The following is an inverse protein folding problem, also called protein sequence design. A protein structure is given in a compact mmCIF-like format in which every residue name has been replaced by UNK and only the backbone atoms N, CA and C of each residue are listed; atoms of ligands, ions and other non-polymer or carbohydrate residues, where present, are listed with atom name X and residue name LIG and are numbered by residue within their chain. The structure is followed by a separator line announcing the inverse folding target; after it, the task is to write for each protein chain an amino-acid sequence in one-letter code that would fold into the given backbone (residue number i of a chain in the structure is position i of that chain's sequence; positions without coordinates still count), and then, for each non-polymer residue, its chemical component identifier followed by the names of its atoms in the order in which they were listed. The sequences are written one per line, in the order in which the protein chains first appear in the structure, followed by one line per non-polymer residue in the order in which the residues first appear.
data_IF_241705370237
#
_entry.id   IF_241705370237
#
_cell.length_a   1.000
_cell.length_b   1.000
_cell.length_c   1.000
_cell.angle_alpha   90.00
_cell.angle_beta   90.00
_cell.angle_gamma   90.00
#
_symmetry.space_group_name_H-M   'P 1'
#
loop_
_entity.id
_entity.type
_entity.pdbx_description
1 polymer ?
#
# COMPACT_ATOMS: atom_id res chain seq x y z
N UNK A 1 -17.94 -36.43 -10.67
CA UNK A 1 -17.00 -36.10 -9.79
C UNK A 1 -17.32 -35.15 -8.49
N UNK A 2 -18.55 -34.19 -8.91
CA UNK A 2 -18.89 -33.36 -7.93
C UNK A 2 -20.19 -33.88 -6.45
N UNK A 3 -20.61 -34.86 -7.22
CA UNK A 3 -21.01 -35.90 -6.44
C UNK A 3 -20.18 -36.47 -5.23
N UNK A 4 -19.12 -37.23 -5.83
CA UNK A 4 -17.87 -37.32 -4.82
C UNK A 4 -17.08 -36.64 -4.08
N UNK A 5 -17.34 -35.83 -4.60
CA UNK A 5 -17.06 -33.85 -3.93
C UNK A 5 -17.59 -33.60 -2.42
N UNK A 6 -18.93 -33.57 -3.02
CA UNK A 6 -20.02 -33.68 -2.17
C UNK A 6 -20.29 -34.44 -1.04
N UNK A 7 -19.90 -35.57 -1.38
CA UNK A 7 -19.74 -36.73 0.07
C UNK A 7 -18.49 -36.83 0.90
N UNK A 8 -17.69 -35.84 0.28
CA UNK A 8 -16.29 -36.11 1.13
C UNK A 8 -16.19 -34.64 2.08
N UNK A 9 -17.26 -33.71 1.46
CA UNK A 9 -17.34 -32.54 2.60
C UNK A 9 -18.07 -32.80 3.84
N UNK A 10 -17.45 -32.43 4.98
CA UNK A 10 -17.47 -32.49 6.52
C UNK A 10 -19.30 -31.37 7.19
N UNK A 11 -19.10 -31.40 7.26
CA UNK A 11 -20.58 -30.43 8.27
C UNK A 11 -20.07 -29.28 8.05
N UNK A 12 -18.54 -28.78 8.77
CA UNK A 12 -17.99 -27.50 9.44
C UNK A 12 -17.30 -27.32 8.14
N UNK A 13 -17.18 -27.48 6.87
CA UNK A 13 -16.76 -27.06 5.42
C UNK A 13 -17.45 -26.86 3.88
N UNK A 14 -17.22 -25.60 3.57
CA UNK A 14 -17.67 -25.10 2.58
C UNK A 14 -17.63 -26.50 1.24
N UNK A 15 -18.45 -26.29 0.39
CA UNK A 15 -18.59 -27.36 -0.52
C UNK A 15 -17.47 -26.64 -1.60
N UNK A 16 -17.58 -25.37 -2.20
CA UNK A 16 -16.73 -24.29 -3.01
C UNK A 16 -14.75 -24.56 -2.29
N UNK A 17 -14.94 -24.58 -1.17
CA UNK A 17 -13.14 -24.64 -0.89
C UNK A 17 -13.08 -26.72 -1.10
N UNK A 18 -13.67 -27.39 -0.61
CA UNK A 18 -13.05 -28.63 -0.86
C UNK A 18 -13.08 -28.79 -1.94
N UNK A 19 -13.92 -28.65 -3.19
CA UNK A 19 -14.04 -28.37 -4.38
C UNK A 19 -12.99 -27.97 -5.09
N UNK A 20 -12.14 -26.69 -5.12
CA UNK A 20 -10.64 -26.15 -5.42
C UNK A 20 -9.86 -27.00 -5.04
N UNK A 21 -9.91 -27.24 -3.77
CA UNK A 21 -8.55 -28.39 -3.19
C UNK A 21 -8.78 -29.57 -4.15
N UNK A 22 -9.48 -29.94 -4.27
CA UNK A 22 -9.64 -31.43 -5.33
C UNK A 22 -9.93 -30.58 -6.89
N UNK A 23 -9.32 -29.89 -7.13
CA UNK A 23 -9.03 -29.30 -8.41
C UNK A 23 -10.91 -29.40 -9.86
N UNK A 24 -11.50 -28.81 -8.47
CA UNK A 24 -12.81 -28.60 -10.21
C UNK A 24 -12.48 -27.61 -10.50
N UNK A 25 -12.85 -27.22 -11.98
CA UNK A 25 -12.18 -26.14 -12.35
C UNK A 25 -12.78 -25.30 -12.10
N UNK A 26 -14.47 -25.36 -12.49
CA UNK A 26 -15.36 -24.05 -11.91
C UNK A 26 -15.05 -23.65 -11.02
N UNK A 27 -14.99 -24.63 -9.48
CA UNK A 27 -14.39 -23.35 -8.01
C UNK A 27 -13.41 -22.97 -8.32
N UNK A 28 -12.26 -23.37 -9.17
CA UNK A 28 -10.97 -22.79 -9.22
C UNK A 28 -11.09 -21.54 -10.10
N UNK A 29 -11.74 -21.67 -10.84
CA UNK A 29 -12.33 -20.14 -11.99
C UNK A 29 -12.90 -19.43 -11.18
N UNK A 30 -14.16 -19.51 -10.34
CA UNK A 30 -14.61 -18.85 -9.58
C UNK A 30 -13.87 -18.31 -8.31
N UNK A 31 -13.27 -19.19 -7.52
CA UNK A 31 -12.04 -18.89 -6.38
C UNK A 31 -11.48 -17.81 -7.18
N UNK A 32 -10.86 -18.24 -7.83
CA UNK A 32 -9.68 -16.84 -9.05
C UNK A 32 -10.26 -15.52 -8.82
N UNK A 33 -11.43 -15.25 -9.33
CA UNK A 33 -12.30 -14.29 -9.44
C UNK A 33 -12.43 -14.03 -8.15
N UNK A 34 -12.75 -13.97 -6.88
CA UNK A 34 -12.35 -13.91 -5.49
C UNK A 34 -11.33 -13.14 -5.07
N UNK A 35 -10.27 -13.92 -5.71
CA UNK A 35 -9.25 -13.30 -5.27
C UNK A 35 -8.32 -12.20 -5.83
N UNK A 36 -8.41 -12.03 -7.11
CA UNK A 36 -8.19 -11.05 -7.94
C UNK A 36 -9.16 -10.19 -8.47
N UNK A 37 -10.14 -9.91 -8.38
CA UNK A 37 -11.25 -9.11 -8.86
C UNK A 37 -11.79 -8.25 -7.76
N UNK A 38 -11.67 -9.17 -6.39
CA UNK A 38 -12.17 -8.13 -4.95
C UNK A 38 -11.54 -7.73 -4.37
N UNK A 39 -11.20 -6.19 -4.11
CA UNK A 39 -10.23 -5.74 -3.58
C UNK A 39 -10.96 -4.93 -2.24
N UNK A 40 -10.29 -4.82 -1.23
CA UNK A 40 -10.54 -4.61 0.26
C UNK A 40 -9.85 -3.71 0.90
N UNK A 41 -10.02 -2.39 0.90
CA UNK A 41 -9.60 -1.17 1.42
C UNK A 41 -9.72 -1.62 3.21
N UNK A 42 -9.04 -1.46 3.82
CA UNK A 42 -8.97 -1.45 5.19
C UNK A 42 -8.12 -0.78 6.04
N UNK A 43 -6.74 -0.19 5.60
CA UNK A 43 -5.96 0.63 6.15
C UNK A 43 -5.35 1.66 5.49
N UNK A 44 -5.65 2.73 6.07
CA UNK A 44 -5.40 4.03 5.50
C UNK A 44 -3.95 4.63 6.22
N UNK A 45 -3.53 4.20 7.23
CA UNK A 45 -2.24 4.71 7.88
C UNK A 45 -1.36 4.87 7.33
N UNK A 46 -0.99 3.90 6.73
CA UNK A 46 0.60 3.70 6.23
C UNK A 46 0.24 3.89 4.35
N UNK A 47 0.17 5.56 3.92
CA UNK A 47 0.29 5.49 2.33
C UNK A 47 1.60 5.58 2.15
N UNK A 48 2.64 6.04 3.12
CA UNK A 48 4.40 6.00 2.48
C UNK A 48 4.42 4.45 1.65
N UNK A 49 3.94 3.12 2.22
CA UNK A 49 4.37 1.92 2.31
C UNK A 49 3.43 1.38 1.22
N UNK A 50 2.23 2.09 0.79
CA UNK A 50 1.25 1.68 -0.52
C UNK A 50 2.12 2.18 -1.40
N UNK A 51 2.42 3.74 -1.37
CA UNK A 51 2.96 4.51 -2.44
C UNK A 51 4.48 3.89 -2.97
N UNK A 52 5.03 2.97 -1.85
CA UNK A 52 6.59 2.08 -2.10
C UNK A 52 6.11 1.23 -3.42
N UNK A 53 5.38 0.60 -3.30
CA UNK A 53 4.30 -0.69 -3.82
C UNK A 53 4.39 0.02 -5.37
N UNK A 54 3.89 1.28 -5.22
CA UNK A 54 3.50 1.73 -6.86
C UNK A 54 4.73 2.73 -7.78
N UNK A 55 5.49 3.06 -6.46
CA UNK A 55 7.03 3.61 -7.12
C UNK A 55 6.92 3.67 -8.34
N UNK A 56 7.41 2.56 -8.72
CA UNK A 56 7.88 1.60 -10.41
C UNK A 56 7.07 1.94 -10.98
N UNK A 57 5.72 1.93 -10.75
CA UNK A 57 4.66 2.42 -12.17
C UNK A 57 4.07 4.08 -12.19
N UNK A 58 4.42 4.04 -13.12
CA UNK A 58 4.22 5.67 -13.60
C UNK A 58 2.89 5.91 -13.83
N UNK A 59 2.05 4.84 -14.49
CA UNK A 59 0.30 4.94 -14.37
C UNK A 59 -0.17 5.18 -13.40
N UNK A 60 0.14 4.16 -12.10
CA UNK A 60 -0.70 3.97 -11.08
C UNK A 60 -0.36 5.52 -10.49
N UNK A 61 0.89 5.96 -10.16
CA UNK A 61 1.45 7.38 -9.31
C UNK A 61 0.42 8.41 -10.01
N UNK A 62 0.23 8.54 -11.70
CA UNK A 62 -0.57 9.42 -12.24
C UNK A 62 -1.74 9.40 -11.86
N UNK A 63 -2.39 8.07 -11.95
CA UNK A 63 -4.00 7.81 -11.71
C UNK A 63 -3.88 8.54 -10.32
N UNK A 64 -3.29 7.91 -9.12
CA UNK A 64 -3.31 8.59 -7.58
C UNK A 64 -3.60 10.32 -7.99
N UNK A 65 -2.65 10.84 -8.59
CA UNK A 65 -2.23 12.11 -8.80
C UNK A 65 -3.59 12.62 -9.61
N UNK A 66 -4.09 12.21 -10.64
CA UNK A 66 -5.26 12.78 -11.43
C UNK A 66 -6.50 12.36 -10.50
N UNK A 67 -6.47 11.51 -9.37
CA UNK A 67 -7.80 11.45 -8.69
C UNK A 67 -7.57 12.42 -7.33
N UNK A 68 -6.74 12.62 -6.58
CA UNK A 68 -6.22 13.28 -5.80
C UNK A 68 -6.95 14.73 -6.57
N UNK A 69 -6.85 15.35 -7.64
CA UNK A 69 -6.92 16.53 -8.31
C UNK A 69 -8.59 16.78 -8.64
N UNK A 70 -9.03 15.70 -9.03
CA UNK A 70 -10.56 15.68 -9.24
C UNK A 70 -11.67 15.29 -7.83
N UNK A 71 -10.61 15.34 -7.10
CA UNK A 71 -11.38 15.12 -5.93
C UNK A 71 -11.49 16.47 -5.11
N UNK A 72 -11.20 17.72 -6.01
CA UNK A 72 -11.88 19.04 -5.95
C UNK A 72 -10.91 19.36 -4.18
N UNK A 73 -9.90 18.72 -3.75
CA UNK A 73 -9.23 18.91 -2.89
C UNK A 73 -8.30 20.47 -2.77
N UNK A 74 -8.25 21.31 -4.27
CA UNK A 74 -7.42 22.52 -4.46
C UNK A 74 -6.01 21.86 -4.49
N UNK A 75 -5.94 20.63 -5.00
CA UNK A 75 -4.61 19.86 -5.18
C UNK A 75 -4.11 19.69 -6.88
N UNK A 76 -3.59 20.68 -7.18
CA UNK A 76 -3.14 20.62 -8.72
C UNK A 76 -2.29 19.62 -8.94
N UNK A 77 -1.39 18.86 -8.17
CA UNK A 77 -0.19 17.78 -8.87
C UNK A 77 0.46 17.14 -7.37
N UNK A 78 0.58 15.84 -7.56
CA UNK A 78 1.29 15.22 -6.22
C UNK A 78 2.70 14.84 -6.87
N UNK A 79 3.42 15.16 -6.28
CA UNK A 79 5.22 14.73 -6.39
C UNK A 79 5.44 13.59 -5.59
N UNK A 80 6.23 12.95 -6.33
CA UNK A 80 6.38 11.31 -5.35
C UNK A 80 8.03 11.34 -5.23
N UNK A 81 8.94 11.58 -3.94
CA UNK A 81 10.33 10.99 -4.14
C UNK A 81 10.71 10.02 -3.32
N UNK A 82 11.73 8.44 -3.68
CA UNK A 82 11.88 8.18 -2.92
C UNK A 82 13.42 8.65 -2.01
N UNK A 83 12.93 8.39 -0.93
CA UNK A 83 14.19 8.96 0.42
C UNK A 83 14.94 7.80 0.69
N UNK A 84 16.26 7.13 0.33
CA UNK A 84 17.04 6.03 0.71
C UNK A 84 17.67 6.82 2.00
N UNK A 85 16.97 6.22 3.13
CA UNK A 85 17.76 6.35 4.53
C UNK A 85 18.84 5.17 4.60
N UNK A 86 19.95 5.09 4.67
CA UNK A 86 21.02 4.23 5.15
C UNK A 86 20.46 3.79 6.74
N UNK A 87 20.57 2.47 7.04
CA UNK A 87 20.66 1.99 8.17
C UNK A 87 21.52 1.64 9.13
N UNK A 88 22.52 2.70 10.12
CA UNK A 88 23.27 2.75 10.45
C UNK A 88 23.56 1.81 11.72
N UNK A 89 24.66 1.68 12.37
CA UNK A 89 24.33 0.79 13.80
C UNK A 89 23.94 1.65 14.98
N UNK A 90 23.94 2.86 14.18
CA UNK A 90 22.57 3.56 15.92
C UNK A 90 21.24 3.68 15.44
N UNK A 91 20.75 2.44 15.26
CA UNK A 91 19.20 2.47 15.26
C UNK A 91 18.79 2.79 16.68
N UNK A 92 18.20 4.42 16.30
CA UNK A 92 17.23 4.91 17.24
C UNK A 92 15.75 4.09 17.58
N UNK A 93 15.30 3.45 18.05
CA UNK A 93 14.30 2.94 18.74
C UNK A 93 13.20 3.73 19.60
N UNK A 94 11.83 3.62 19.56
CA UNK A 94 11.40 4.49 20.25
C UNK A 94 11.58 3.87 21.65
N UNK A 95 11.18 4.47 22.54
CA UNK A 95 10.97 4.46 24.45
C UNK A 95 10.63 3.30 25.01
N UNK A 96 9.11 3.08 23.87
CA UNK A 96 8.20 2.49 24.52
C UNK A 96 8.59 0.93 24.38
N UNK A 97 9.84 0.48 23.29
CA UNK A 97 10.13 -1.18 22.67
C UNK A 97 10.62 -1.44 23.70
N UNK A 98 10.56 -2.36 24.63
CA UNK A 98 11.27 -3.64 25.70
C UNK A 98 12.81 -3.64 24.45
N UNK A 99 13.77 -3.22 26.32
CA UNK A 99 15.31 -3.68 25.24
C UNK A 99 15.62 -4.55 24.26
N UNK A 100 14.84 -6.30 25.37
CA UNK A 100 15.19 -7.12 24.93
C UNK A 100 14.67 -7.53 23.36
N UNK A 101 13.64 -6.67 22.70
CA UNK A 101 13.10 -6.57 21.30
C UNK A 101 13.86 -5.68 20.46
N UNK A 102 15.11 -4.50 21.15
CA UNK A 102 15.71 -3.74 20.34
C UNK A 102 16.75 -4.34 20.16
N UNK A 103 17.55 -5.27 21.16
CA UNK A 103 18.67 -6.27 20.95
C UNK A 103 18.47 -7.24 19.91
N UNK A 104 17.27 -7.77 20.20
CA UNK A 104 16.64 -8.79 18.83
C UNK A 104 16.69 -7.92 17.42
N UNK A 105 16.13 -6.68 17.31
CA UNK A 105 16.17 -6.29 15.96
C UNK A 105 17.32 -5.65 15.39
N UNK A 106 18.57 -5.06 16.21
CA UNK A 106 19.51 -4.77 16.55
C UNK A 106 20.80 -6.18 15.22
N UNK A 107 20.34 -7.08 15.79
CA UNK A 107 21.07 -8.53 16.21
C UNK A 107 20.59 -8.89 14.21
N UNK A 108 19.14 -8.61 14.13
CA UNK A 108 18.72 -9.50 13.05
C UNK A 108 19.05 -8.25 11.91
N UNK A 109 18.89 -7.36 11.68
CA UNK A 109 19.35 -6.02 11.05
C UNK A 109 21.01 -6.59 10.57
N UNK A 110 21.90 -6.68 11.72
CA UNK A 110 23.25 -6.74 11.29
C UNK A 110 23.45 -8.09 10.24
N UNK A 111 22.70 -9.23 10.85
CA UNK A 111 22.80 -10.47 10.17
C UNK A 111 22.49 -10.06 9.18
N UNK A 112 21.64 -9.42 8.41
CA UNK A 112 20.39 -9.09 6.95
C UNK A 112 21.80 -8.07 6.51
N UNK A 113 22.63 -7.46 7.18
CA UNK A 113 24.06 -6.34 6.15
C UNK A 113 25.01 -7.06 6.20
N UNK A 114 25.52 -8.61 6.91
CA UNK A 114 26.07 -9.27 6.53
C UNK A 114 26.37 -10.29 5.53
N UNK A 115 24.59 -10.68 5.29
CA UNK A 115 24.24 -11.87 4.38
C UNK A 115 23.78 -11.18 2.68
N UNK A 116 24.01 -9.53 2.93
CA UNK A 116 23.86 -8.62 1.75
C UNK A 116 24.75 -8.44 0.94
N UNK A 117 24.64 -9.31 -0.01
CA UNK A 117 26.11 -9.23 -0.86
C UNK A 117 26.08 -7.69 -2.07
N UNK A 118 25.52 -6.88 -0.87
CA UNK A 118 25.95 -5.50 -1.61
C UNK A 118 27.21 -4.68 -1.01
N UNK A 119 28.31 -4.54 -2.36
CA UNK A 119 29.66 -4.34 -1.73
C UNK A 119 29.60 -3.22 -1.14
N UNK A 120 28.88 -2.66 -0.49
CA UNK A 120 28.84 -1.57 0.86
C UNK A 120 28.12 -2.35 2.21
N UNK A 121 28.03 -3.66 2.09
CA UNK A 121 27.63 -3.94 3.61
C UNK A 121 26.31 -2.93 4.49
N UNK A 122 25.24 -1.83 3.81
CA UNK A 122 24.56 -1.25 4.52
C UNK A 122 23.39 -1.79 3.66
N UNK A 123 22.57 -1.36 5.36
CA UNK A 123 21.06 -1.84 4.63
C UNK A 123 20.64 -0.57 4.33
N UNK A 124 19.68 -0.28 3.21
CA UNK A 124 19.15 1.07 2.91
C UNK A 124 17.71 0.94 2.98
N UNK A 125 16.65 1.50 3.35
CA UNK A 125 15.50 1.55 4.12
C UNK A 125 14.88 2.83 2.94
N UNK A 126 14.24 2.57 1.87
CA UNK A 126 13.80 3.35 1.13
C UNK A 126 12.22 3.41 1.31
N UNK A 127 11.87 4.77 1.63
CA UNK A 127 10.68 5.67 1.81
C UNK A 127 10.38 6.30 0.79
N UNK A 128 9.06 6.38 0.29
CA UNK A 128 8.27 7.42 -0.70
C UNK A 128 7.87 8.24 0.09
N UNK A 129 8.17 9.68 -0.24
CA UNK A 129 7.69 10.62 0.59
C UNK A 129 7.20 11.39 -0.70
N UNK A 130 5.92 11.76 -0.57
CA UNK A 130 4.37 12.23 -0.86
C UNK A 130 4.47 13.67 -0.83
N UNK A 131 4.43 14.14 -2.17
CA UNK A 131 4.16 16.23 -1.69
C UNK A 131 2.82 16.32 -2.50
N UNK A 132 1.75 17.29 -1.66
CA UNK A 132 1.02 17.98 -2.81
C UNK A 132 1.53 19.40 -3.15
N UNK A 133 0.58 19.61 -4.23
CA UNK A 133 0.96 21.14 -4.57
C UNK A 133 -0.33 21.67 -4.83
N UNK A 134 -0.64 23.14 -3.77
CA UNK A 134 -2.03 23.94 -3.73
C UNK A 134 -2.38 25.00 -4.69
N UNK A 135 -2.93 25.40 -5.37
CA UNK A 135 -3.62 26.71 -5.32
C UNK A 135 -3.73 27.87 -4.44
N UNK A 136 -3.45 28.70 -4.47
CA UNK A 136 -3.20 29.81 -3.12
C UNK A 136 -2.72 30.78 -3.71
N UNK A 137 -3.93 32.36 -3.20
CA UNK A 137 -3.13 33.80 -3.49
C UNK A 137 -2.29 34.15 -2.23
N UNK A 138 -1.29 34.76 -2.57
CA UNK A 138 -0.40 35.43 -1.79
C UNK A 138 -1.11 36.53 -0.88
N UNK A 139 0.08 37.24 0.02
CA UNK A 139 -0.17 38.54 0.86
C UNK A 139 -0.62 39.82 -0.66
N UNK A 140 -0.31 39.42 -1.78
CA UNK A 140 -0.13 40.84 -2.82
C UNK A 140 -1.82 40.38 -3.25
N UNK A 141 -2.27 38.98 -3.46
CA UNK A 141 -3.10 38.84 -4.17
C UNK A 141 -2.84 38.34 -5.39
N UNK A 142 -1.41 37.59 -5.49
CA UNK A 142 -1.23 37.02 -6.69
C UNK A 142 -1.46 35.48 -6.53
N UNK A 143 -1.69 34.76 -7.88
CA UNK A 143 -1.67 33.14 -7.56
C UNK A 143 -0.32 32.95 -6.94
N UNK A 144 -0.40 31.68 -5.99
CA UNK A 144 0.82 31.06 -6.17
C UNK A 144 0.57 29.58 -6.22
N UNK A 145 1.94 28.72 -5.62
CA UNK A 145 1.72 27.31 -5.59
C UNK A 145 2.27 27.33 -4.22
N UNK A 146 1.89 26.18 -3.10
CA UNK A 146 2.01 26.13 -2.14
C UNK A 146 2.09 24.70 -2.21
N UNK A 147 3.61 23.97 -1.32
CA UNK A 147 3.77 22.72 -1.36
C UNK A 147 3.04 22.22 0.32
N UNK A 148 2.90 21.16 0.20
CA UNK A 148 2.50 20.56 1.88
C UNK A 148 2.79 18.66 1.54
N UNK A 149 3.36 19.14 2.81
CA UNK A 149 4.28 17.25 2.75
C UNK A 149 2.24 16.89 3.02
N UNK A 150 2.86 15.37 3.22
CA UNK A 150 1.14 14.43 3.41
C UNK A 150 1.13 14.47 4.22
N UNK A 151 1.53 14.43 5.64
CA UNK A 151 1.47 14.53 7.05
C UNK A 151 0.72 15.78 7.37
N UNK A 152 0.75 17.34 6.45
CA UNK A 152 0.54 18.32 6.71
C UNK A 152 -1.42 18.16 5.93
N UNK A 153 -1.44 17.06 5.11
CA UNK A 153 -2.73 17.01 4.83
C UNK A 153 -4.04 16.82 5.37
N UNK A 154 -5.23 17.12 4.99
CA UNK A 154 -6.10 16.92 6.36
C UNK A 154 -6.41 14.83 6.10
N UNK A 155 -7.36 14.61 7.29
CA UNK A 155 -7.27 13.24 7.32
C UNK A 155 -7.93 12.56 6.23
N UNK A 156 -9.01 13.29 5.35
CA UNK A 156 -9.84 13.20 4.67
C UNK A 156 -9.21 12.36 3.43
N UNK A 157 -7.95 13.91 2.96
CA UNK A 157 -7.36 13.79 2.17
C UNK A 157 -6.40 12.68 1.83
N UNK A 158 -5.85 12.51 3.10
CA UNK A 158 -4.94 11.32 3.13
C UNK A 158 -5.87 10.58 3.07
N UNK A 159 -6.75 9.94 3.56
CA UNK A 159 -7.50 8.56 3.27
C UNK A 159 -8.12 8.38 1.61
N UNK A 160 -8.88 9.46 1.04
CA UNK A 160 -8.83 8.96 -0.34
C UNK A 160 -7.52 9.38 -1.29
N UNK A 161 -6.46 9.45 -1.02
CA UNK A 161 -5.03 9.34 -1.38
C UNK A 161 -4.49 7.60 -1.11
N UNK A 162 -4.56 7.53 -0.28
CA UNK A 162 -4.59 5.78 0.21
C UNK A 162 -5.80 4.47 -0.39
N UNK A 163 -6.83 5.24 -0.61
CA UNK A 163 -8.07 4.66 -1.40
C UNK A 163 -7.74 4.61 -2.65
N UNK A 164 -6.81 5.66 -3.37
CA UNK A 164 -6.84 6.08 -4.92
C UNK A 164 -6.36 4.65 -5.95
N UNK A 165 -5.30 4.00 -5.21
CA UNK A 165 -4.38 2.75 -5.98
C UNK A 165 -6.02 1.73 -6.22
N UNK A 166 -6.67 1.18 -5.15
CA UNK A 166 -7.40 0.17 -4.73
C UNK A 166 -8.77 0.23 -5.98
N UNK A 167 -9.07 1.75 -5.76
CA UNK A 167 -10.54 2.29 -6.88
C UNK A 167 -9.74 2.24 -8.54
N UNK A 168 -8.09 2.58 -8.71
CA UNK A 168 -7.84 2.76 -9.84
C UNK A 168 -7.82 1.09 -10.64
N UNK A 169 -7.23 0.00 -9.64
CA UNK A 169 -7.38 -1.43 -9.40
C UNK A 169 -8.63 -2.11 -9.94
N UNK A 170 -9.48 -1.26 -9.33
CA UNK A 170 -11.06 -1.76 -9.29
C UNK A 170 -11.45 -1.53 -10.54
N UNK A 171 -11.10 -0.54 -11.32
CA UNK A 171 -11.70 0.24 -12.49
C UNK A 171 -11.26 -0.65 -13.47
N UNK A 172 -9.64 -0.46 -13.76
CA UNK A 172 -9.00 -1.32 -14.59
C UNK A 172 -9.55 -2.57 -14.68
N UNK A 173 -9.50 -3.98 -13.93
CA UNK A 173 -9.73 -5.28 -13.92
C UNK A 173 -11.86 -5.46 -13.67
N UNK A 174 -12.34 -4.29 -13.76
CA UNK A 174 -13.99 -4.27 -13.51
C UNK A 174 -14.30 -4.97 -12.41
N UNK A 175 -13.39 -4.75 -11.33
CA UNK A 175 -13.46 -5.44 -10.03
C UNK A 175 -14.74 -4.74 -8.59
N UNK A 176 -14.75 -5.40 -8.16
CA UNK A 176 -15.62 -4.69 -6.86
C UNK A 176 -14.67 -4.37 -5.65
N UNK A 177 -14.83 -3.32 -4.96
CA UNK A 177 -14.26 -2.68 -3.69
C UNK A 177 -14.97 -2.21 -2.75
N UNK A 178 -14.70 -3.27 -1.79
CA UNK A 178 -15.07 -3.02 -0.65
C UNK A 178 -14.00 -1.91 0.53
N UNK A 179 -15.02 -1.04 0.76
CA UNK A 179 -14.47 0.17 1.75
C UNK A 179 -15.32 0.61 3.28
N UNK A 180 -13.97 -0.26 3.96
CA UNK A 180 -14.70 -0.32 5.44
C UNK A 180 -14.18 0.98 6.09
N UNK A 181 -15.40 1.71 6.97
CA UNK A 181 -14.96 2.95 7.66
C UNK A 181 -14.02 2.66 8.73
#
# INVERSE_FOLDING_TARGET
RRKLISEAVAENQLFFSVACTMNDAICINAMKWFREDIFFSRDYTDIPRQLLEYYNDSNMLKAISDYAKTADFGIEEMQFEVENKEIGNDLEFPDDIPEGVKAALTSFIQILSETSNNSEGQLKMSQVKAKTRHKGINAAGEDKLYHLELEDESDGTRKLMALAPAVESALQTGGILFVDE
#
